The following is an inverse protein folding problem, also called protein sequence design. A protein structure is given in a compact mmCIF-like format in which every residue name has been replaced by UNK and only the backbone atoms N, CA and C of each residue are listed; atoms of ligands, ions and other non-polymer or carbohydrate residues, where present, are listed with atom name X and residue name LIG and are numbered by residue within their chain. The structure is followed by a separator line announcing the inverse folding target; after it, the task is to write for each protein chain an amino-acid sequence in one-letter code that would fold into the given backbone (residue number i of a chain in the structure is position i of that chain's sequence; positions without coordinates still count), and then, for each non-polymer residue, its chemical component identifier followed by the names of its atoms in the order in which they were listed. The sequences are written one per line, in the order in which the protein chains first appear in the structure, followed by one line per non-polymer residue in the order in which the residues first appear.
data_IF_289683716802
#
_entry.id   IF_289683716802
#
_cell.length_a   1.000
_cell.length_b   1.000
_cell.length_c   1.000
_cell.angle_alpha   90.00
_cell.angle_beta   90.00
_cell.angle_gamma   90.00
#
_symmetry.space_group_name_H-M   'P 1'
#
loop_
_entity.id
_entity.type
_entity.pdbx_description
1 polymer ?
#
# COMPACT_ATOMS: atom_id res chain seq x y z
N UNK A 1 17.75 -17.78 32.27
CA UNK A 1 16.97 -18.07 31.81
C UNK A 1 15.95 -18.34 30.58
N UNK A 2 15.97 -19.21 29.69
CA UNK A 2 15.61 -18.64 28.00
C UNK A 2 14.10 -19.02 28.15
N UNK A 3 13.31 -17.87 28.19
CA UNK A 3 11.70 -18.16 28.49
C UNK A 3 11.37 -18.64 27.33
N UNK A 4 11.59 -19.94 26.52
CA UNK A 4 10.97 -20.86 25.54
C UNK A 4 9.13 -20.96 25.83
N UNK A 5 8.27 -20.14 24.72
CA UNK A 5 7.24 -20.30 24.50
C UNK A 5 6.25 -21.52 24.77
N UNK A 6 5.17 -21.75 25.52
CA UNK A 6 4.22 -22.82 25.76
C UNK A 6 3.71 -23.15 24.55
N UNK A 7 3.33 -23.73 24.00
CA UNK A 7 2.00 -24.59 22.83
C UNK A 7 1.08 -24.02 22.84
N UNK A 8 0.73 -23.28 24.22
CA UNK A 8 -0.73 -22.92 24.65
C UNK A 8 -0.50 -21.33 24.03
N UNK A 9 0.50 -20.44 24.48
CA UNK A 9 1.43 -19.29 24.10
C UNK A 9 1.04 -19.12 22.86
N UNK A 10 2.08 -20.16 22.10
CA UNK A 10 2.25 -20.04 20.72
C UNK A 10 0.97 -20.05 19.54
N UNK A 11 -0.29 -20.88 20.26
CA UNK A 11 -1.29 -21.01 19.66
C UNK A 11 -1.94 -19.50 20.05
N UNK A 12 -2.21 -19.40 21.14
CA UNK A 12 -2.72 -17.76 20.99
C UNK A 12 -2.96 -16.78 19.82
N UNK A 13 -1.16 -16.25 19.83
CA UNK A 13 -0.49 -15.48 19.49
C UNK A 13 -0.72 -16.35 17.90
N UNK A 14 -0.53 -17.43 17.18
CA UNK A 14 -1.20 -17.55 16.00
C UNK A 14 -2.42 -17.09 15.59
N UNK A 15 -3.60 -17.63 16.36
CA UNK A 15 -5.12 -17.11 16.71
C UNK A 15 -5.17 -15.50 16.30
N UNK A 16 -4.43 -14.36 17.45
CA UNK A 16 -4.49 -13.20 17.33
C UNK A 16 -3.67 -12.90 15.72
N UNK A 17 -2.57 -13.29 15.33
CA UNK A 17 -2.02 -12.85 14.27
C UNK A 17 -2.60 -13.55 13.12
N UNK A 18 -3.25 -14.66 12.71
CA UNK A 18 -4.52 -14.66 11.86
C UNK A 18 -5.95 -14.04 11.91
N UNK A 19 -6.49 -13.46 12.86
CA UNK A 19 -7.52 -12.46 12.95
C UNK A 19 -6.68 -11.22 12.40
N UNK A 20 -5.85 -10.43 12.71
CA UNK A 20 -5.18 -9.31 11.99
C UNK A 20 -4.70 -9.50 10.92
N UNK A 21 -4.56 -10.41 9.79
CA UNK A 21 -4.21 -10.74 8.68
C UNK A 21 -5.55 -10.87 7.60
N UNK A 22 -6.31 -11.52 8.32
CA UNK A 22 -7.70 -11.16 7.96
C UNK A 22 -8.45 -9.97 7.84
N UNK A 23 -8.37 -9.45 8.77
CA UNK A 23 -8.94 -7.69 8.99
C UNK A 23 -8.28 -6.95 7.89
N UNK A 24 -6.90 -7.01 8.26
CA UNK A 24 -5.84 -6.39 7.24
C UNK A 24 -6.16 -6.97 5.67
N UNK A 25 -6.24 -7.89 5.30
CA UNK A 25 -6.86 -8.43 4.02
C UNK A 25 -8.30 -7.62 3.70
N UNK A 26 -9.16 -7.77 4.45
CA UNK A 26 -10.22 -7.42 3.82
C UNK A 26 -10.02 -5.70 3.84
N UNK A 27 -9.36 -4.82 4.66
CA UNK A 27 -9.45 -3.59 4.60
C UNK A 27 -9.01 -3.57 3.23
N UNK A 28 -7.72 -4.05 3.36
CA UNK A 28 -6.49 -3.57 1.82
C UNK A 28 -7.64 -3.97 0.34
N UNK A 29 -7.96 -4.95 0.62
CA UNK A 29 -9.17 -5.22 -0.64
C UNK A 29 -9.96 -4.31 -0.98
N UNK A 30 -11.01 -3.95 0.16
CA UNK A 30 -11.92 -2.82 -0.34
C UNK A 30 -11.46 -1.76 -0.31
N UNK A 31 -10.02 -0.99 0.10
CA UNK A 31 -9.27 -0.13 -0.49
C UNK A 31 -8.74 -0.07 -1.79
N UNK A 32 -8.50 -1.41 -1.88
CA UNK A 32 -7.90 -1.76 -3.90
C UNK A 32 -9.55 -1.14 -4.40
N UNK A 33 -10.09 -1.83 -4.12
CA UNK A 33 -11.17 -2.00 -5.05
C UNK A 33 -12.00 -0.54 -5.34
N UNK A 34 -12.01 0.18 -3.92
CA UNK A 34 -12.71 2.08 -3.75
C UNK A 34 -11.29 2.66 -4.75
N UNK A 35 -9.97 2.23 -4.68
CA UNK A 35 -8.74 3.25 -5.60
C UNK A 35 -9.02 2.33 -7.58
N UNK A 36 -9.15 1.49 -7.65
CA UNK A 36 -9.97 1.04 -8.76
C UNK A 36 -11.19 2.16 -9.60
N UNK A 37 -11.93 1.87 -8.69
CA UNK A 37 -13.50 2.53 -8.87
C UNK A 37 -12.62 3.88 -9.19
N UNK A 38 -12.18 4.48 -8.57
CA UNK A 38 -11.52 6.05 -8.73
C UNK A 38 -10.94 6.38 -9.91
N UNK A 39 -9.99 5.68 -10.23
CA UNK A 39 -9.19 5.21 -11.66
C UNK A 39 -10.04 5.09 -12.49
N UNK A 40 -10.67 4.10 -12.99
CA UNK A 40 -11.58 3.63 -13.99
C UNK A 40 -12.82 4.80 -14.24
N UNK A 41 -13.64 5.72 -13.33
CA UNK A 41 -14.18 6.78 -13.07
C UNK A 41 -13.41 7.98 -13.85
N UNK A 42 -12.29 8.20 -13.55
CA UNK A 42 -11.40 9.16 -13.86
C UNK A 42 -11.49 8.83 -15.37
N UNK A 43 -10.97 7.59 -15.88
CA UNK A 43 -10.10 7.59 -17.04
C UNK A 43 -11.49 7.56 -17.83
N UNK A 44 -12.64 7.32 -17.68
CA UNK A 44 -13.90 7.85 -18.32
C UNK A 44 -14.02 9.15 -18.58
N UNK A 45 -13.69 9.93 -17.53
CA UNK A 45 -14.58 10.83 -17.52
C UNK A 45 -13.49 12.23 -17.87
N UNK A 46 -12.30 11.80 -18.24
CA UNK A 46 -11.50 12.51 -18.49
C UNK A 46 -11.12 12.30 -20.21
N UNK A 47 -11.08 13.81 -21.23
CA UNK A 47 -11.22 13.14 -22.25
C UNK A 47 -9.43 13.30 -23.10
N UNK A 48 -8.83 14.12 -22.30
CA UNK A 48 -7.34 13.97 -22.57
C UNK A 48 -6.47 12.88 -22.41
N UNK A 49 -5.82 12.09 -23.84
CA UNK A 49 -5.52 10.68 -23.86
C UNK A 49 -4.29 10.29 -22.86
N UNK A 50 -3.34 11.85 -22.35
CA UNK A 50 -2.15 10.93 -21.46
C UNK A 50 -2.83 10.95 -20.31
N UNK A 51 -4.00 11.72 -19.48
CA UNK A 51 -4.06 11.31 -18.48
C UNK A 51 -4.88 10.05 -18.71
N UNK A 52 -5.77 9.43 -19.35
CA UNK A 52 -6.39 8.49 -19.77
C UNK A 52 -5.53 7.20 -19.56
N UNK A 53 -4.28 7.47 -20.32
CA UNK A 53 -2.78 6.73 -19.95
C UNK A 53 -2.54 6.14 -18.66
N UNK A 54 -2.31 7.62 -18.32
CA UNK A 54 -2.32 7.47 -16.56
C UNK A 54 -2.55 6.92 -15.39
N UNK A 55 -4.33 7.11 -15.73
CA UNK A 55 -4.94 6.44 -15.06
C UNK A 55 -5.00 5.15 -15.38
N UNK A 56 -5.10 4.67 -16.71
CA UNK A 56 -4.73 3.27 -16.82
C UNK A 56 -4.04 2.60 -16.38
N UNK A 57 -2.64 3.02 -16.40
CA UNK A 57 -1.70 2.21 -15.92
C UNK A 57 -1.95 2.12 -14.51
N UNK A 58 -2.46 3.15 -13.39
CA UNK A 58 -2.86 2.98 -11.89
C UNK A 58 -4.26 2.01 -11.68
N UNK A 59 -4.83 1.70 -12.69
CA UNK A 59 -5.47 0.76 -12.60
C UNK A 59 -5.11 -0.68 -13.01
N UNK A 60 -4.10 -0.79 -13.87
CA UNK A 60 -3.65 -2.20 -14.15
C UNK A 60 -2.69 -2.33 -13.05
N UNK A 61 -2.28 -1.59 -12.48
CA UNK A 61 -0.98 -1.54 -11.06
C UNK A 61 -1.97 -1.62 -9.76
N UNK A 62 -3.32 -1.24 -9.71
CA UNK A 62 -4.09 -1.44 -8.64
C UNK A 62 -4.46 -3.42 -8.22
N UNK A 63 -4.93 -3.47 -10.19
CA UNK A 63 -5.05 -4.55 -10.34
C UNK A 63 -3.92 -5.87 -10.00
N UNK A 64 -2.70 -5.11 -10.32
CA UNK A 64 -1.89 -6.43 -9.77
C UNK A 64 -1.41 -6.54 -8.53
N UNK A 65 -1.60 -5.37 -7.44
CA UNK A 65 -1.67 -5.36 -6.07
C UNK A 65 -2.67 -6.34 -5.86
N UNK A 66 -4.21 -6.29 -6.26
CA UNK A 66 -5.12 -7.07 -6.33
C UNK A 66 -4.97 -8.59 -6.24
N UNK A 67 -4.66 -8.75 -7.22
CA UNK A 67 -3.88 -10.10 -7.46
C UNK A 67 -3.02 -10.60 -6.65
N UNK A 68 -1.65 -10.10 -6.32
CA UNK A 68 -0.74 -10.69 -5.24
C UNK A 68 -1.91 -10.32 -4.23
N UNK A 69 -2.28 -9.71 -3.42
CA UNK A 69 -2.88 -9.79 -2.24
C UNK A 69 -3.84 -11.27 -1.61
N UNK A 70 -4.69 -11.21 -3.23
CA UNK A 70 -5.70 -12.50 -3.37
C UNK A 70 -4.56 -14.05 -2.86
N UNK A 71 -2.95 -13.98 -3.65
CA UNK A 71 -2.12 -15.37 -3.05
C UNK A 71 -1.85 -14.88 -1.72
N UNK A 72 -1.90 -14.04 -1.14
CA UNK A 72 -1.14 -14.40 0.22
C UNK A 72 -1.86 -15.03 1.27
N UNK A 73 -1.04 -15.81 1.92
CA UNK A 73 -1.90 -16.94 2.77
C UNK A 73 -2.28 -16.05 4.37
N UNK A 74 -3.32 -16.22 4.82
CA UNK A 74 -3.65 -15.45 5.16
C UNK A 74 -4.64 -16.19 6.32
N UNK A 75 -5.10 -17.51 6.64
CA UNK A 75 -5.48 -18.53 7.24
C UNK A 75 -4.27 -19.81 7.59
N UNK A 76 -4.09 -20.18 8.63
CA UNK A 76 -3.83 -21.70 9.35
C UNK A 76 -4.39 -22.58 8.86
N UNK A 77 -3.56 -23.69 8.11
CA UNK A 77 -4.17 -24.84 7.57
C UNK A 77 -4.25 -25.63 8.42
N UNK A 78 -5.61 -26.32 8.76
CA UNK A 78 -5.49 -27.38 9.25
C UNK A 78 -4.65 -28.36 9.64
N UNK A 79 -3.35 -28.89 9.07
CA UNK A 79 -2.07 -30.11 9.02
C UNK A 79 -0.98 -28.77 9.39
N UNK A 80 -0.98 -27.35 9.75
CA UNK A 80 0.04 -26.54 9.98
C UNK A 80 -0.19 -26.50 11.42
N UNK A 81 1.57 -26.86 11.66
CA UNK A 81 1.85 -26.11 13.69
C UNK A 81 1.38 -24.29 13.29
N UNK A 82 1.50 -24.20 14.73
CA UNK A 82 1.52 -22.77 14.94
C UNK A 82 2.44 -22.13 14.84
N UNK A 83 3.79 -22.80 14.97
CA UNK A 83 4.96 -22.21 14.92
C UNK A 83 5.49 -21.98 13.30
N UNK A 84 4.61 -22.84 12.30
CA UNK A 84 5.13 -23.18 11.23
C UNK A 84 4.29 -21.89 10.22
N UNK A 85 2.68 -21.91 11.09
CA UNK A 85 1.89 -20.45 10.45
C UNK A 85 2.29 -19.50 10.77
N UNK A 86 3.42 -18.92 11.94
CA UNK A 86 3.62 -17.77 12.40
C UNK A 86 4.66 -17.30 11.86
N UNK A 87 5.51 -18.32 11.54
CA UNK A 87 7.09 -18.05 10.53
C UNK A 87 6.64 -18.00 9.07
N UNK A 88 5.88 -18.55 8.51
CA UNK A 88 5.41 -17.81 7.44
C UNK A 88 4.60 -17.10 7.19
N UNK A 89 3.89 -16.36 8.02
CA UNK A 89 3.12 -15.47 8.13
C UNK A 89 4.26 -14.12 8.17
N UNK A 90 5.10 -14.23 9.02
CA UNK A 90 6.62 -13.02 9.10
C UNK A 90 7.28 -13.21 7.86
N UNK A 91 7.46 -14.30 7.45
CA UNK A 91 8.64 -14.48 6.03
C UNK A 91 7.38 -13.29 4.92
N UNK A 92 6.19 -13.81 4.82
CA UNK A 92 5.43 -13.01 4.03
C UNK A 92 5.13 -11.72 4.31
N UNK A 93 4.66 -11.16 5.49
CA UNK A 93 5.21 -9.84 5.67
C UNK A 93 6.49 -9.16 5.46
N UNK A 94 7.49 -9.47 5.85
CA UNK A 94 8.76 -9.18 4.99
C UNK A 94 8.86 -8.79 3.68
N UNK A 95 8.79 -10.31 3.16
CA UNK A 95 8.95 -10.14 1.56
C UNK A 95 8.16 -8.78 0.78
N UNK A 96 6.48 -9.09 1.69
CA UNK A 96 5.22 -8.18 1.07
C UNK A 96 5.96 -6.78 1.20
N UNK A 97 6.16 -6.40 2.34
CA UNK A 97 7.31 -5.21 2.20
C UNK A 97 8.12 -4.72 1.92
N UNK A 98 8.98 -5.13 1.25
CA UNK A 98 10.09 -5.44 0.78
C UNK A 98 9.91 -5.18 -1.08
N UNK A 99 8.77 -5.92 -1.30
CA UNK A 99 8.22 -5.54 -2.74
C UNK A 99 7.22 -4.69 -2.84
N UNK A 100 6.45 -4.14 -1.91
CA UNK A 100 6.18 -3.27 -1.94
C UNK A 100 7.46 -1.52 -2.31
N UNK A 101 7.99 -1.88 -1.40
CA UNK A 101 9.02 -0.72 -1.50
C UNK A 101 9.65 -0.28 -2.83
N UNK A 102 9.84 -1.47 -3.52
CA UNK A 102 10.33 -1.41 -5.10
C UNK A 102 8.70 -1.26 -5.98
N UNK A 103 7.64 -1.31 -5.50
CA UNK A 103 6.62 -0.95 -6.48
C UNK A 103 6.13 0.43 -6.24
N UNK A 104 6.51 0.66 -5.18
CA UNK A 104 6.26 2.40 -5.30
C UNK A 104 6.86 3.53 -6.18
N UNK A 105 8.16 2.90 -6.85
CA UNK A 105 8.47 3.61 -8.16
C UNK A 105 7.41 3.39 -9.65
N UNK A 106 6.91 2.10 -9.46
CA UNK A 106 5.76 2.09 -10.44
C UNK A 106 4.82 3.58 -10.80
N UNK A 107 4.97 3.99 -9.26
CA UNK A 107 3.71 5.08 -9.55
C UNK A 107 4.57 6.35 -10.03
N UNK A 108 5.88 6.39 -10.11
CA UNK A 108 6.17 7.62 -10.64
C UNK A 108 5.89 7.47 -12.25
N UNK A 109 6.53 7.49 -12.59
CA UNK A 109 5.78 7.52 -14.72
C UNK A 109 4.56 7.90 -14.89
N UNK A 110 3.50 7.83 -13.78
CA UNK A 110 2.10 8.00 -13.97
C UNK A 110 1.67 9.23 -13.32
N UNK A 111 2.66 9.79 -12.25
CA UNK A 111 2.37 10.59 -11.91
C UNK A 111 3.66 11.94 -12.49
N UNK A 112 4.46 12.09 -13.14
CA UNK A 112 5.10 12.47 -14.01
C UNK A 112 4.38 13.00 -15.24
N UNK A 113 4.01 12.15 -15.63
CA UNK A 113 2.49 12.24 -16.80
C UNK A 113 1.94 13.21 -16.65
N UNK A 114 1.30 12.74 -15.41
CA UNK A 114 -0.27 13.66 -14.88
C UNK A 114 0.55 15.15 -14.40
N UNK A 115 1.94 15.43 -14.22
CA UNK A 115 2.57 16.54 -13.60
C UNK A 115 2.80 17.55 -14.99
N UNK A 116 3.78 16.69 -15.86
CA UNK A 116 4.55 17.32 -17.16
C UNK A 116 3.30 17.82 -18.28
N UNK A 117 1.58 16.97 -17.96
CA UNK A 117 0.92 17.60 -18.85
C UNK A 117 0.48 18.49 -18.14
N UNK A 118 0.12 19.68 -19.11
CA UNK A 118 -0.78 21.10 -18.65
C UNK A 118 -2.51 20.84 -18.55
N UNK A 119 -2.79 19.66 -18.96
CA UNK A 119 -4.02 18.76 -18.39
C UNK A 119 -4.50 18.79 -17.14
N UNK A 120 -3.62 18.37 -16.66
CA UNK A 120 -3.83 17.79 -14.76
C UNK A 120 -3.66 19.06 -13.78
N UNK A 121 -3.20 20.45 -14.29
CA UNK A 121 -3.14 21.99 -14.04
C UNK A 121 -4.82 21.99 -14.38
N UNK A 122 -5.21 22.31 -15.70
CA UNK A 122 -6.39 22.56 -15.87
C UNK A 122 -7.48 22.40 -15.38
N UNK A 123 -6.96 20.97 -15.18
CA UNK A 123 -8.47 20.25 -14.36
C UNK A 123 -8.39 20.26 -13.07
N UNK A 124 -7.17 20.78 -12.59
CA UNK A 124 -7.25 21.08 -11.16
C UNK A 124 -8.00 22.77 -11.19
N UNK A 125 -7.44 23.40 -11.57
CA UNK A 125 -7.88 24.71 -11.82
C UNK A 125 -9.65 24.67 -12.40
N UNK A 126 -10.14 24.09 -13.37
CA UNK A 126 -11.48 24.17 -13.62
C UNK A 126 -12.04 23.32 -12.24
N UNK A 127 -11.46 22.36 -11.74
CA UNK A 127 -12.18 21.90 -10.72
C UNK A 127 -12.54 22.54 -9.18
N UNK A 128 -11.03 23.29 -9.27
CA UNK A 128 -11.44 24.78 -7.98
C UNK A 128 -12.46 25.46 -8.25
N UNK A 129 -12.41 26.08 -9.72
CA UNK A 129 -13.36 27.21 -9.76
C UNK A 129 -14.92 26.71 -9.75
N UNK A 130 -15.13 25.54 -10.35
CA UNK A 130 -16.47 24.77 -9.65
C UNK A 130 -16.93 24.84 -8.17
N UNK A 131 -15.74 24.93 -7.12
CA UNK A 131 -16.04 24.80 -6.16
C UNK A 131 -15.93 26.18 -5.50
N UNK A 132 -15.87 26.82 -6.23
CA UNK A 132 -15.77 28.58 -5.96
C UNK A 132 -14.70 28.81 -5.18
N UNK A 133 -13.50 28.03 -5.25
CA UNK A 133 -12.27 28.64 -4.40
C UNK A 133 -12.00 29.85 -5.08
N UNK A 134 -11.87 30.86 -4.44
CA UNK A 134 -10.99 31.97 -4.78
C UNK A 134 -9.48 32.07 -5.34
N UNK A 135 -9.46 32.56 -6.05
CA UNK A 135 -7.87 32.43 -6.84
C UNK A 135 -6.90 33.35 -6.28
N UNK A 136 -7.20 34.10 -5.28
CA UNK A 136 -6.23 34.48 -4.17
C UNK A 136 -6.15 33.70 -2.99
N UNK A 137 -7.05 32.76 -3.26
CA UNK A 137 -6.44 31.93 -1.78
C UNK A 137 -5.33 30.86 -1.67
N UNK A 138 -4.74 30.70 -0.68
CA UNK A 138 -3.66 29.54 -0.18
C UNK A 138 -3.65 28.38 -0.97
N UNK A 139 -4.79 27.82 -0.81
CA UNK A 139 -5.56 26.89 -1.44
C UNK A 139 -5.35 26.77 -2.89
N UNK A 140 -5.36 27.95 -3.50
CA UNK A 140 -5.46 27.63 -5.39
C UNK A 140 -4.15 27.98 -5.62
N UNK A 141 -3.05 28.59 -4.85
CA UNK A 141 -2.09 28.11 -5.04
C UNK A 141 -1.24 27.48 -4.52
N UNK A 142 -1.65 26.67 -3.94
CA UNK A 142 -0.76 25.71 -3.48
C UNK A 142 -1.50 24.59 -4.44
N UNK A 143 -2.79 24.40 -5.10
CA UNK A 143 -3.13 23.37 -5.84
C UNK A 143 -2.81 23.61 -7.28
N UNK A 144 -2.67 24.77 -7.46
CA UNK A 144 -2.02 25.17 -9.06
C UNK A 144 -0.41 24.93 -9.50
N UNK A 145 0.51 25.41 -8.39
CA UNK A 145 1.50 25.35 -7.93
C UNK A 145 2.07 23.50 -7.95
N UNK A 146 4.11 23.90 -7.76
CA UNK A 146 3.97 22.76 -8.11
C UNK A 146 4.51 21.96 -6.57
N UNK A 147 3.64 22.58 -5.66
CA UNK A 147 3.49 21.67 -4.10
C UNK A 147 2.95 20.34 -4.11
N UNK A 148 1.40 19.61 -4.62
CA UNK A 148 1.12 19.02 -4.84
C UNK A 148 1.95 17.66 -5.30
N UNK A 149 2.87 18.34 -6.30
CA UNK A 149 3.81 17.22 -6.91
C UNK A 149 4.72 16.70 -5.83
N UNK A 150 5.49 17.98 -5.38
CA UNK A 150 6.59 17.57 -3.96
C UNK A 150 5.84 17.04 -2.90
N UNK A 151 4.90 17.45 -2.00
CA UNK A 151 4.13 16.04 -1.22
C UNK A 151 4.08 15.08 -1.45
N UNK A 152 3.51 14.71 -2.96
CA UNK A 152 2.89 13.42 -3.19
C UNK A 152 4.98 12.72 -3.13
N UNK A 153 5.59 12.88 -3.90
CA UNK A 153 6.93 12.51 -3.97
C UNK A 153 7.50 12.40 -2.54
N UNK A 154 7.45 13.74 -1.85
CA UNK A 154 7.98 13.50 -0.01
C UNK A 154 7.05 12.23 0.61
N UNK A 155 5.54 11.99 -0.07
CA UNK A 155 5.30 10.87 0.67
C UNK A 155 5.44 9.79 -0.16
N UNK A 156 5.95 9.21 -0.91
CA UNK A 156 6.24 8.29 -1.22
C UNK A 156 7.75 7.78 -0.65
N UNK A 157 8.47 8.64 -0.47
CA UNK A 157 9.91 8.59 0.35
C UNK A 157 9.92 8.25 1.59
N UNK A 158 8.45 8.80 2.22
CA UNK A 158 8.50 8.72 3.66
C UNK A 158 7.53 7.13 3.36
N UNK A 159 6.89 7.10 2.74
CA UNK A 159 6.41 5.25 2.72
C UNK A 159 7.27 4.36 2.55
N UNK A 160 8.15 5.06 1.39
CA UNK A 160 9.49 3.57 1.23
C UNK A 160 10.60 3.65 2.76
N UNK A 161 10.96 4.36 3.78
CA UNK A 161 11.21 4.36 4.07
C UNK A 161 10.20 3.49 5.53
N UNK A 162 9.00 4.07 5.66
CA UNK A 162 7.92 3.06 6.87
C UNK A 162 8.19 1.53 6.34
N UNK A 163 7.78 1.38 5.30
CA UNK A 163 8.04 -0.06 4.60
C UNK A 163 9.30 -0.43 5.15
N UNK A 164 10.74 0.01 4.97
CA UNK A 164 11.87 -0.37 5.05
C UNK A 164 11.99 -1.10 6.51
N UNK A 165 11.21 0.23 7.53
CA UNK A 165 11.30 -0.10 9.03
C UNK A 165 10.42 -1.11 9.11
N UNK A 166 9.11 -1.30 8.59
CA UNK A 166 8.21 -3.03 8.97
C UNK A 166 8.95 -3.97 8.11
N UNK A 167 9.81 -4.21 7.48
CA UNK A 167 10.19 -5.10 6.56
C UNK A 167 11.21 -5.55 8.23
N UNK A 168 11.83 -4.73 8.44
CA UNK A 168 13.30 -4.37 9.57
C UNK A 168 12.31 -5.10 10.84
N UNK A 169 11.34 -4.74 11.09
CA UNK A 169 10.31 -5.24 12.57
C UNK A 169 10.57 -6.34 12.31
N UNK A 170 9.28 -6.96 10.82
CA UNK A 170 9.27 -8.23 10.79
C UNK A 170 10.54 -9.10 11.18
N UNK A 171 11.97 -9.09 10.53
CA UNK A 171 12.60 -9.80 10.59
C UNK A 171 13.22 -9.80 11.99
N UNK A 172 13.24 -9.21 12.94
CA UNK A 172 13.61 -9.48 14.44
C UNK A 172 12.52 -9.94 15.05
N UNK A 173 11.20 -10.05 14.37
CA UNK A 173 10.10 -10.96 15.09
C UNK A 173 10.16 -12.34 14.55
N UNK A 174 10.66 -12.53 13.66
CA UNK A 174 10.97 -13.96 12.97
C UNK A 174 12.30 -14.58 13.84
N UNK A 175 13.33 -13.53 13.93
CA UNK A 175 14.47 -13.97 14.58
C UNK A 175 13.88 -14.42 16.38
N UNK A 176 13.22 -13.65 16.71
CA UNK A 176 12.97 -14.13 18.24
C UNK A 176 11.57 -15.20 18.08
N UNK A 177 11.10 -15.91 17.24
CA UNK A 177 10.12 -17.17 17.07
C UNK A 177 11.85 -17.51 16.40
N UNK A 178 12.13 -17.97 15.73
CA UNK A 178 13.37 -18.64 16.25
C UNK A 178 14.55 -19.07 16.89
N UNK A 179 14.58 -18.01 17.80
CA UNK A 179 15.61 -18.26 19.41
C UNK A 179 14.54 -18.95 20.09
N UNK A 180 13.06 -18.78 20.51
CA UNK A 180 12.24 -19.27 21.74
C UNK A 180 11.61 -20.45 20.79
N UNK A 181 11.77 -21.10 20.02
CA UNK A 181 11.30 -22.50 19.35
C UNK A 181 12.73 -23.75 19.03
N UNK A 182 14.25 -22.84 19.30
CA UNK A 182 14.85 -23.93 19.00
C UNK A 182 16.27 -24.06 20.59
N UNK A 183 15.49 -23.78 21.60
CA UNK A 183 15.85 -23.98 23.09
C UNK A 183 14.57 -24.88 23.59
#
# INVERSE_FOLDING_TARGET
MEITWTPDELRALARSRERENLWGRRIGLALLIALAAAFAYNMFSISQLWVRLSQAWMLAWTGFLFWTSRHSPGRMSAAETSAGFLRRSFEGKRAGFLAIRWYLFLLIPPMLIGWLTNSGEAIRVARLKGLGVDPSSRLYHYATGPWPFITLVLSLVLAWFAFGLAAKKATRELEELRRRTQG
#
